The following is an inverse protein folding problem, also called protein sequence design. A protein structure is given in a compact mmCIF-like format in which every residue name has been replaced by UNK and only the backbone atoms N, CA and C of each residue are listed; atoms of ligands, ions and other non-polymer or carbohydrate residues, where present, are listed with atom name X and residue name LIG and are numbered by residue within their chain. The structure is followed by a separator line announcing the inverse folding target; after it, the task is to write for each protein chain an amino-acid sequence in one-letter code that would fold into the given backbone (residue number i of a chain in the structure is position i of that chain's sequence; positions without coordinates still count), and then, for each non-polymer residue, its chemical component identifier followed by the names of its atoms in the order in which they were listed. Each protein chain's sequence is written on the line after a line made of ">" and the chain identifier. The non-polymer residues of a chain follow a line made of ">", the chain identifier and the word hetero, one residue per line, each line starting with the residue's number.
data_IF_502026302705
#
_entry.id   IF_502026302705
#
_cell.length_a   1.000
_cell.length_b   1.000
_cell.length_c   1.000
_cell.angle_alpha   90.00
_cell.angle_beta   90.00
_cell.angle_gamma   90.00
#
_symmetry.space_group_name_H-M   'P 1'
#
loop_
_entity.id
_entity.type
_entity.pdbx_description
1 polymer ?
#
# COMPACT_ATOMS: atom_id res chain seq x y z
N UNK A 1 -35.32 -16.25 -6.26
CA UNK A 1 -34.66 -16.35 -7.18
C UNK A 1 -33.31 -15.19 -7.84
N UNK A 2 -33.54 -14.32 -7.53
CA UNK A 2 -32.61 -12.64 -7.92
C UNK A 2 -31.48 -12.94 -7.53
N UNK A 3 -31.60 -13.17 -6.27
CA UNK A 3 -30.51 -13.37 -5.37
C UNK A 3 -28.91 -13.76 -5.57
N UNK A 4 -29.64 -15.31 -6.29
CA UNK A 4 -28.15 -15.86 -6.71
C UNK A 4 -27.79 -16.07 -8.20
N UNK A 5 -28.45 -15.14 -9.14
CA UNK A 5 -27.94 -14.99 -10.46
C UNK A 5 -27.04 -14.15 -10.54
N UNK A 6 -27.02 -12.86 -9.99
CA UNK A 6 -25.87 -12.23 -9.71
C UNK A 6 -24.43 -12.39 -9.10
N UNK A 7 -24.69 -13.41 -8.35
CA UNK A 7 -23.30 -13.63 -8.12
C UNK A 7 -22.57 -14.74 -9.35
N UNK A 8 -23.64 -15.46 -9.53
CA UNK A 8 -23.12 -16.22 -10.58
C UNK A 8 -22.98 -15.71 -12.24
N UNK A 9 -23.17 -14.52 -12.43
CA UNK A 9 -22.70 -14.21 -13.55
C UNK A 9 -21.27 -13.25 -13.02
N UNK A 10 -21.33 -13.08 -12.19
CA UNK A 10 -19.61 -12.75 -11.35
C UNK A 10 -18.76 -13.31 -11.32
N UNK A 11 -19.16 -14.82 -11.23
CA UNK A 11 -18.23 -15.64 -11.57
C UNK A 11 -18.04 -16.37 -12.78
N UNK A 12 -18.98 -16.60 -13.04
CA UNK A 12 -18.61 -16.79 -15.08
C UNK A 12 -17.79 -15.73 -16.37
N UNK A 13 -17.92 -14.22 -15.37
CA UNK A 13 -17.04 -13.40 -16.03
C UNK A 13 -15.81 -13.12 -15.82
N UNK A 14 -15.39 -13.61 -14.23
CA UNK A 14 -13.92 -13.71 -14.42
C UNK A 14 -13.36 -15.10 -14.53
N UNK A 15 -14.60 -15.98 -14.28
CA UNK A 15 -13.47 -17.54 -15.15
C UNK A 15 -13.39 -17.14 -16.30
N UNK A 16 -14.08 -16.48 -17.32
CA UNK A 16 -14.29 -16.33 -18.62
C UNK A 16 -12.78 -15.39 -18.64
N UNK A 17 -12.45 -14.63 -17.83
CA UNK A 17 -10.96 -13.40 -17.80
C UNK A 17 -9.93 -14.27 -17.60
N UNK A 18 -9.98 -15.14 -16.83
CA UNK A 18 -8.83 -15.91 -16.50
C UNK A 18 -8.57 -16.75 -17.64
N UNK A 19 -9.57 -17.86 -17.98
CA UNK A 19 -8.91 -18.41 -19.04
C UNK A 19 -8.74 -17.92 -20.26
N UNK A 20 -9.22 -16.79 -20.40
CA UNK A 20 -8.87 -15.66 -22.03
C UNK A 20 -7.32 -15.94 -21.51
N UNK A 21 -6.54 -14.83 -20.38
CA UNK A 21 -5.10 -14.88 -19.62
C UNK A 21 -4.61 -15.95 -19.90
N UNK A 22 -4.84 -17.03 -19.35
CA UNK A 22 -4.45 -18.38 -19.07
C UNK A 22 -4.05 -18.74 -20.59
N UNK A 23 -5.19 -18.89 -21.52
CA UNK A 23 -5.00 -19.62 -23.07
C UNK A 23 -4.26 -18.56 -23.98
N UNK A 24 -3.99 -17.30 -23.66
CA UNK A 24 -3.07 -16.24 -24.53
C UNK A 24 -1.77 -16.60 -23.78
N UNK A 25 -1.22 -16.91 -22.65
CA UNK A 25 0.16 -17.16 -22.21
C UNK A 25 0.02 -18.62 -22.18
N UNK A 26 -0.25 -19.56 -22.56
CA UNK A 26 -0.19 -20.70 -23.17
C UNK A 26 0.07 -20.85 -24.85
N UNK A 27 -0.67 -19.98 -25.40
CA UNK A 27 -0.11 -19.97 -27.14
C UNK A 27 0.87 -19.13 -27.09
N UNK A 28 1.04 -18.06 -26.12
CA UNK A 28 2.83 -17.58 -26.06
C UNK A 28 3.87 -18.43 -25.67
N UNK A 29 3.36 -19.50 -24.98
CA UNK A 29 4.35 -20.37 -24.33
C UNK A 29 4.69 -21.33 -25.64
N UNK A 30 3.60 -21.77 -26.26
CA UNK A 30 3.91 -22.62 -27.07
C UNK A 30 4.31 -22.36 -28.63
N UNK A 31 4.87 -21.09 -28.94
CA UNK A 31 5.52 -20.50 -30.08
C UNK A 31 4.69 -20.55 -31.21
N UNK A 32 3.32 -20.84 -31.46
CA UNK A 32 2.02 -20.66 -32.70
C UNK A 32 1.98 -19.08 -32.29
N UNK A 33 2.08 -18.30 -31.96
CA UNK A 33 2.12 -16.35 -31.73
C UNK A 33 3.54 -16.40 -32.38
N UNK A 34 3.92 -17.10 -33.68
CA UNK A 34 4.40 -16.16 -34.58
C UNK A 34 4.37 -14.80 -34.87
N UNK A 35 5.21 -13.82 -34.87
CA UNK A 35 4.69 -12.25 -34.97
C UNK A 35 4.15 -12.23 -36.39
N UNK A 36 4.41 -12.92 -36.80
CA UNK A 36 3.67 -13.20 -38.64
C UNK A 36 2.11 -13.36 -38.33
N UNK A 37 1.22 -14.07 -37.61
CA UNK A 37 0.07 -14.54 -37.29
C UNK A 37 -0.33 -13.17 -36.42
N UNK A 38 0.16 -12.76 -35.23
CA UNK A 38 -0.17 -11.35 -34.48
C UNK A 38 -0.12 -10.19 -35.49
N UNK A 39 0.58 -9.89 -36.84
CA UNK A 39 0.51 -9.03 -37.38
C UNK A 39 -0.50 -9.17 -38.36
N UNK A 40 -0.83 -10.36 -38.54
CA UNK A 40 -1.91 -11.18 -39.78
C UNK A 40 -3.66 -10.81 -39.17
N UNK A 41 -3.33 -10.81 -37.74
CA UNK A 41 -4.66 -10.50 -37.12
C UNK A 41 -4.53 -8.58 -37.17
N UNK A 42 -3.69 -8.82 -36.51
CA UNK A 42 -3.95 -6.98 -36.80
C UNK A 42 -4.19 -5.97 -37.52
N UNK A 43 -3.78 -7.07 -39.47
CA UNK A 43 -4.06 -6.70 -40.31
C UNK A 43 -5.67 -6.53 -40.80
N UNK A 44 -6.06 -8.09 -40.22
CA UNK A 44 -7.27 -8.12 -40.79
C UNK A 44 -8.28 -6.58 -39.62
N UNK A 45 -7.96 -6.77 -38.39
CA UNK A 45 -8.51 -5.64 -37.39
C UNK A 45 -8.69 -4.61 -37.84
N UNK A 46 -7.35 -4.37 -39.02
CA UNK A 46 -7.08 -2.28 -39.68
C UNK A 46 -7.82 -2.54 -40.88
N UNK A 47 -8.24 -3.74 -41.41
CA UNK A 47 -8.43 -4.11 -42.55
C UNK A 47 -7.94 -3.66 -43.88
N UNK A 48 -6.19 -3.99 -43.92
CA UNK A 48 -5.15 -3.39 -44.13
C UNK A 48 -4.62 -5.10 -44.80
N UNK A 49 -5.70 -4.69 -46.16
CA UNK A 49 -5.29 -6.28 -47.44
C UNK A 49 -3.56 -6.18 -47.62
N UNK A 50 -2.92 -7.29 -47.08
CA UNK A 50 -1.52 -7.53 -46.95
C UNK A 50 -1.41 -7.85 -48.75
N UNK A 51 -2.54 -8.45 -49.12
CA UNK A 51 -2.00 -8.73 -50.98
C UNK A 51 -2.08 -7.75 -51.59
N UNK A 52 -2.79 -6.62 -51.33
CA UNK A 52 -2.61 -5.14 -52.27
C UNK A 52 -1.28 -4.82 -52.06
N UNK A 53 -0.64 -4.69 -50.73
CA UNK A 53 0.70 -3.95 -50.61
C UNK A 53 1.71 -4.65 -51.22
N UNK A 54 1.97 -6.54 -51.74
CA UNK A 54 3.02 -6.77 -52.20
C UNK A 54 2.42 -6.70 -53.62
N UNK A 55 1.79 -6.75 -54.08
CA UNK A 55 1.25 -6.42 -55.20
C UNK A 55 1.72 -4.84 -55.90
N UNK A 56 1.49 -3.84 -54.69
CA UNK A 56 1.98 -2.35 -55.49
C UNK A 56 3.42 -2.33 -55.32
N UNK A 57 4.19 -3.28 -54.34
CA UNK A 57 5.61 -3.44 -54.64
C UNK A 57 6.45 -3.64 -56.21
N UNK A 58 5.23 -4.15 -56.92
CA UNK A 58 5.62 -5.04 -58.35
C UNK A 58 5.70 -4.09 -59.20
N UNK A 59 5.79 -2.74 -58.85
CA UNK A 59 5.88 -1.77 -60.14
C UNK A 59 7.26 -1.44 -60.18
N UNK A 60 7.72 -1.50 -61.68
CA UNK A 60 9.54 -1.07 -61.72
C UNK A 60 9.55 0.32 -61.23
N UNK A 61 10.16 0.73 -60.27
CA UNK A 61 10.26 2.07 -59.71
C UNK A 61 11.54 2.42 -60.56
N UNK A 62 11.13 3.69 -61.72
CA UNK A 62 11.87 4.37 -62.21
C UNK A 62 13.68 4.44 -61.38
N UNK A 63 14.35 4.01 -62.17
CA UNK A 63 15.43 4.64 -60.87
C UNK A 63 15.98 5.70 -61.47
N UNK A 64 15.47 6.76 -61.42
CA UNK A 64 15.98 7.80 -60.85
C UNK A 64 17.72 8.28 -60.20
N UNK A 65 18.69 8.27 -60.71
CA UNK A 65 20.13 8.49 -60.04
C UNK A 65 19.78 9.69 -58.84
N UNK A 66 20.39 9.07 -57.79
CA UNK A 66 20.17 9.82 -56.58
C UNK A 66 20.87 11.02 -57.15
N UNK A 67 20.21 11.89 -56.84
CA UNK A 67 21.42 13.43 -56.75
C UNK A 67 22.42 13.35 -56.36
N UNK A 68 23.73 13.31 -56.28
CA UNK A 68 24.83 13.41 -55.71
C UNK A 68 24.80 15.15 -55.11
N UNK A 69 24.70 14.71 -53.26
CA UNK A 69 24.23 15.68 -52.66
C UNK A 69 25.94 16.45 -52.52
N UNK A 70 25.49 18.10 -52.69
CA UNK A 70 26.90 18.52 -52.70
C UNK A 70 27.51 18.87 -51.74
N UNK A 71 28.86 19.01 -51.70
CA UNK A 71 29.81 19.10 -50.52
C UNK A 71 29.69 19.86 -49.45
N UNK A 72 28.68 21.00 -49.89
CA UNK A 72 28.18 22.11 -49.18
C UNK A 72 27.05 21.42 -47.97
N UNK A 73 26.22 20.94 -48.84
CA UNK A 73 24.76 20.01 -48.01
C UNK A 73 25.21 18.98 -47.08
N UNK A 74 26.78 18.52 -47.51
CA UNK A 74 27.02 17.02 -46.74
C UNK A 74 27.99 17.44 -45.60
N UNK A 75 28.22 18.89 -45.52
CA UNK A 75 28.95 19.51 -44.37
C UNK A 75 27.87 20.46 -43.16
N UNK A 76 26.57 20.91 -43.87
CA UNK A 76 25.39 21.05 -43.35
C UNK A 76 24.96 19.96 -42.77
N UNK A 77 24.75 18.62 -43.04
CA UNK A 77 24.11 17.51 -42.64
C UNK A 77 25.07 17.22 -41.31
N UNK A 78 26.47 17.27 -41.35
CA UNK A 78 27.33 16.79 -40.50
C UNK A 78 26.97 17.66 -39.41
N UNK A 79 27.17 18.92 -39.63
CA UNK A 79 27.22 19.85 -38.89
C UNK A 79 25.66 19.76 -37.70
N UNK A 80 24.95 19.39 -38.48
CA UNK A 80 23.21 19.16 -37.88
C UNK A 80 23.16 18.30 -36.75
N UNK A 81 23.88 16.92 -37.60
CA UNK A 81 24.18 15.66 -36.89
C UNK A 81 24.70 15.77 -35.60
N UNK A 82 25.99 16.47 -35.69
CA UNK A 82 26.91 16.38 -34.25
C UNK A 82 25.98 17.77 -33.64
N UNK A 83 25.42 18.82 -33.87
CA UNK A 83 24.32 19.55 -32.68
C UNK A 83 23.25 18.65 -32.27
N UNK A 84 22.40 17.45 -33.08
CA UNK A 84 22.00 16.76 -32.46
C UNK A 84 22.16 15.67 -31.22
N UNK A 85 23.50 15.15 -31.87
CA UNK A 85 24.61 14.35 -30.84
C UNK A 85 24.73 15.09 -29.47
N UNK A 86 24.91 16.30 -30.01
CA UNK A 86 25.79 16.97 -28.63
C UNK A 86 24.43 17.33 -27.34
N UNK A 87 22.94 17.39 -28.50
CA UNK A 87 21.94 18.12 -27.69
C UNK A 87 21.56 16.57 -27.08
N UNK A 88 21.29 15.53 -27.51
CA UNK A 88 21.15 14.42 -26.65
C UNK A 88 22.02 14.05 -25.63
N UNK A 89 23.29 13.37 -25.84
CA UNK A 89 24.13 13.88 -24.92
C UNK A 89 24.29 14.65 -23.80
N UNK A 90 23.83 15.81 -23.94
CA UNK A 90 23.23 16.58 -23.03
C UNK A 90 22.12 16.27 -21.94
N UNK A 91 21.02 15.86 -22.71
CA UNK A 91 19.89 15.90 -22.67
C UNK A 91 20.24 14.40 -21.39
N UNK A 92 20.75 13.46 -22.01
CA UNK A 92 20.81 11.85 -21.38
C UNK A 92 21.76 12.44 -19.88
N UNK A 93 22.18 13.11 -19.76
CA UNK A 93 23.32 13.14 -18.66
C UNK A 93 22.52 14.12 -17.56
N UNK A 94 21.45 15.17 -18.33
CA UNK A 94 20.92 15.83 -16.99
C UNK A 94 19.54 14.92 -16.57
N UNK A 95 19.44 14.35 -17.58
CA UNK A 95 18.00 13.05 -17.04
C UNK A 95 19.07 12.06 -16.01
N UNK A 96 20.03 11.48 -16.43
CA UNK A 96 20.61 10.89 -15.58
C UNK A 96 21.29 11.55 -14.04
N UNK A 97 21.84 12.77 -13.76
CA UNK A 97 21.67 13.11 -12.81
C UNK A 97 20.53 13.95 -11.53
N UNK A 98 19.06 14.23 -12.90
CA UNK A 98 17.98 13.97 -12.32
C UNK A 98 17.45 12.72 -11.47
N UNK A 99 17.78 11.42 -12.32
CA UNK A 99 17.12 10.21 -12.32
C UNK A 99 17.93 9.88 -10.27
N UNK A 100 19.37 9.81 -10.97
CA UNK A 100 20.16 9.68 -9.50
C UNK A 100 20.17 10.29 -8.24
N UNK A 101 19.50 11.83 -8.41
CA UNK A 101 18.78 12.62 -7.39
C UNK A 101 17.69 12.10 -6.93
N UNK A 102 16.66 11.91 -7.69
CA UNK A 102 15.17 11.61 -7.38
C UNK A 102 15.41 9.59 -6.43
N UNK A 103 16.13 8.73 -7.01
CA UNK A 103 16.45 7.46 -6.33
C UNK A 103 17.16 7.61 -5.17
N UNK A 104 18.03 8.41 -4.93
CA UNK A 104 18.43 8.66 -3.96
C UNK A 104 17.67 9.39 -3.01
N UNK A 105 16.77 10.07 -2.66
CA UNK A 105 15.75 10.78 -2.45
C UNK A 105 14.45 9.68 -2.10
N UNK A 106 14.49 8.72 -2.62
CA UNK A 106 13.29 7.58 -3.04
C UNK A 106 14.04 6.49 -1.56
N UNK A 107 15.42 6.21 -1.69
CA UNK A 107 15.69 5.13 -1.33
C UNK A 107 16.34 5.57 0.20
N UNK A 108 16.31 7.22 0.21
CA UNK A 108 16.15 8.11 2.03
C UNK A 108 14.71 7.86 2.77
N UNK A 109 13.76 8.35 1.67
CA UNK A 109 12.10 7.96 2.33
C UNK A 109 11.56 6.53 2.50
N UNK A 110 11.89 5.46 1.62
CA UNK A 110 11.80 3.83 1.67
C UNK A 110 12.81 4.16 2.82
N UNK A 111 13.79 3.92 3.18
CA UNK A 111 14.89 3.56 4.50
C UNK A 111 14.19 4.22 5.83
N UNK A 112 13.67 5.27 6.08
CA UNK A 112 13.07 6.04 6.80
C UNK A 112 11.69 5.57 7.15
N UNK A 113 10.43 5.03 6.21
CA UNK A 113 9.80 4.19 6.14
C UNK A 113 10.03 2.91 7.01
N UNK A 114 10.64 2.30 6.41
CA UNK A 114 11.27 0.79 6.94
C UNK A 114 11.21 0.92 8.39
N UNK A 115 12.35 1.95 8.96
CA UNK A 115 13.06 2.24 10.25
C UNK A 115 11.48 2.14 11.04
N UNK A 116 10.67 3.40 10.36
CA UNK A 116 9.66 3.53 11.82
C UNK A 116 8.82 2.57 11.81
N UNK A 117 8.27 1.48 10.77
CA UNK A 117 7.35 0.23 10.57
C UNK A 117 8.12 -0.91 11.23
N UNK A 118 9.52 -0.76 11.41
CA UNK A 118 9.92 -1.74 12.28
C UNK A 118 10.13 -0.94 13.98
N UNK A 119 9.96 -0.18 13.87
CA UNK A 119 9.91 0.37 16.01
C UNK A 119 8.49 0.31 15.96
N UNK A 120 7.58 0.45 15.39
CA UNK A 120 6.08 0.11 15.75
C UNK A 120 5.77 -1.16 15.73
N UNK A 121 6.20 -2.16 14.79
CA UNK A 121 6.01 -3.54 15.17
C UNK A 121 7.03 -3.90 16.41
N UNK A 122 7.81 -3.36 16.85
CA UNK A 122 8.74 -3.29 18.20
C UNK A 122 8.00 -3.23 18.98
N UNK A 123 7.55 -1.97 19.35
CA UNK A 123 6.45 -1.63 20.03
C UNK A 123 5.15 -2.63 20.14
N UNK A 124 4.67 -2.70 18.74
CA UNK A 124 3.07 -3.57 19.30
C UNK A 124 3.63 -5.12 19.83
N UNK A 125 4.62 -5.38 19.36
CA UNK A 125 5.52 -6.49 19.84
C UNK A 125 5.44 -6.23 21.56
N UNK A 126 6.09 -5.64 21.94
CA UNK A 126 6.32 -5.44 23.71
C UNK A 126 5.12 -5.08 24.33
N UNK A 127 4.09 -4.50 23.78
CA UNK A 127 3.28 -4.72 24.53
C UNK A 127 2.40 -5.83 24.47
N UNK A 128 2.15 -6.30 23.44
CA UNK A 128 1.65 -7.60 23.54
C UNK A 128 2.21 -8.20 24.60
N UNK A 129 3.00 -8.52 24.42
CA UNK A 129 4.34 -9.39 25.68
C UNK A 129 3.80 -8.89 27.04
N UNK A 130 3.99 -7.36 27.43
CA UNK A 130 3.28 -6.94 28.35
C UNK A 130 1.43 -6.92 28.65
N UNK A 131 0.61 -7.15 27.89
CA UNK A 131 -0.57 -7.79 28.43
C UNK A 131 -0.65 -8.96 28.29
N UNK A 132 0.60 -10.21 27.80
CA UNK A 132 0.59 -11.33 28.41
C UNK A 132 1.37 -11.44 29.55
N UNK A 133 1.87 -10.80 30.63
CA UNK A 133 2.71 -11.05 31.29
C UNK A 133 1.71 -11.47 32.85
N UNK A 134 2.31 -12.16 32.96
CA UNK A 134 1.54 -13.15 34.32
C UNK A 134 0.99 -12.57 35.56
N UNK A 135 1.33 -11.52 35.71
CA UNK A 135 0.93 -10.31 36.47
C UNK A 135 -0.68 -9.94 36.21
N UNK A 136 -0.49 -9.39 34.47
CA UNK A 136 -2.05 -8.97 34.17
C UNK A 136 -2.83 -10.13 33.93
N UNK A 137 -2.22 -11.43 33.50
CA UNK A 137 -3.30 -12.82 33.39
C UNK A 137 -4.04 -12.85 34.70
N UNK A 138 -2.79 -12.42 35.82
CA UNK A 138 -3.42 -13.29 37.23
C UNK A 138 -4.33 -11.72 37.84
N UNK A 139 -4.14 -10.79 37.10
CA UNK A 139 -4.94 -9.95 37.68
C UNK A 139 -6.12 -9.99 37.19
N UNK A 140 -6.47 -9.86 35.50
CA UNK A 140 -7.93 -10.37 35.11
C UNK A 140 -8.38 -11.36 35.63
N UNK A 141 -7.71 -12.43 35.94
CA UNK A 141 -8.58 -13.88 36.59
C UNK A 141 -8.86 -13.27 38.16
N UNK A 142 -8.16 -13.13 38.74
CA UNK A 142 -8.69 -12.43 39.89
C UNK A 142 -9.75 -11.64 40.06
N UNK A 143 -10.36 -10.38 38.95
CA UNK A 143 -10.63 -9.16 39.00
C UNK A 143 -12.34 -10.21 38.54
N UNK A 144 -12.23 -11.24 37.34
CA UNK A 144 -13.04 -12.17 36.46
C UNK A 144 -13.89 -13.02 37.55
N UNK A 145 -13.27 -13.11 38.82
CA UNK A 145 -13.67 -13.97 39.32
C UNK A 145 -14.63 -13.48 40.64
N UNK A 146 -14.51 -12.15 40.99
CA UNK A 146 -15.53 -11.29 41.80
C UNK A 146 -16.25 -10.38 41.60
N UNK A 147 -17.22 -10.28 42.42
CA UNK A 147 -18.21 -9.50 42.25
C UNK A 147 -18.43 -8.38 41.57
N UNK A 148 -18.71 -7.97 40.02
CA UNK A 148 -18.59 -6.70 39.70
C UNK A 148 -18.88 -5.22 40.85
N UNK A 149 -20.02 -5.63 41.41
CA UNK A 149 -20.01 -3.87 41.85
C UNK A 149 -19.92 -4.19 43.19
N UNK A 150 -19.11 -5.07 44.12
CA UNK A 150 -19.23 -4.93 45.16
C UNK A 150 -17.66 -5.62 45.79
N UNK A 151 -16.95 -6.05 44.68
CA UNK A 151 -15.56 -5.98 44.65
C UNK A 151 -14.84 -5.45 43.73
N UNK A 152 -15.03 -5.58 42.61
CA UNK A 152 -14.04 -5.50 41.40
C UNK A 152 -14.28 -4.16 41.26
N UNK A 153 -15.45 -3.13 41.51
CA UNK A 153 -15.37 -1.57 41.27
C UNK A 153 -14.74 -1.32 42.21
N UNK A 154 -14.37 -1.38 43.36
CA UNK A 154 -13.89 -0.98 44.57
C UNK A 154 -12.05 -0.56 44.32
N UNK A 155 -11.78 -2.17 43.96
CA UNK A 155 -10.29 -2.12 43.83
C UNK A 155 -10.33 -1.74 42.22
N UNK A 156 -11.05 -1.39 41.42
CA UNK A 156 -10.51 -1.03 40.10
C UNK A 156 -10.34 0.87 40.48
N UNK A 157 -11.30 1.07 41.43
CA UNK A 157 -11.33 2.49 42.06
C UNK A 157 -9.88 3.13 42.50
N UNK A 158 -9.72 2.18 43.70
CA UNK A 158 -8.54 2.49 44.75
C UNK A 158 -7.23 2.27 43.48
N UNK A 159 -6.86 1.25 42.73
CA UNK A 159 -5.99 0.81 41.88
C UNK A 159 -5.68 2.51 40.93
N UNK A 160 -6.98 3.39 40.32
CA UNK A 160 -7.05 4.77 39.79
C UNK A 160 -6.42 6.10 40.94
N UNK A 161 -7.44 5.59 41.54
CA UNK A 161 -6.59 6.35 42.90
C UNK A 161 -5.44 6.30 42.97
N UNK A 162 -4.68 5.36 42.96
CA UNK A 162 -3.33 5.19 43.00
C UNK A 162 -2.23 5.54 41.79
N UNK A 163 -2.80 5.73 40.80
CA UNK A 163 -2.36 6.44 39.83
C UNK A 163 -2.24 5.02 38.40
N UNK A 164 -2.29 4.00 38.85
CA UNK A 164 -1.96 2.55 38.16
C UNK A 164 -3.52 2.61 37.14
N UNK A 165 -4.05 3.75 36.34
CA UNK A 165 -4.85 3.41 35.37
C UNK A 165 -4.56 2.52 34.01
N UNK A 166 -3.50 3.18 33.73
CA UNK A 166 -2.71 2.39 32.91
C UNK A 166 -2.74 0.50 32.92
N UNK A 167 -2.45 -0.13 33.72
CA UNK A 167 -2.66 -1.40 34.38
C UNK A 167 -4.02 -2.01 34.19
N UNK A 168 -4.79 -1.06 34.73
CA UNK A 168 -6.73 -0.94 34.47
C UNK A 168 -7.37 -1.27 33.50
N UNK A 169 -6.34 -0.54 32.69
CA UNK A 169 -6.78 -0.75 30.89
C UNK A 169 -6.31 -1.85 30.73
N UNK A 170 -5.20 -2.48 30.44
CA UNK A 170 -4.61 -3.21 30.58
C UNK A 170 -5.07 -4.86 30.67
N UNK A 171 -5.86 -4.67 31.86
CA UNK A 171 -6.49 -5.87 32.67
C UNK A 171 -7.93 -5.98 31.83
N UNK A 172 -8.87 -4.82 31.85
CA UNK A 172 -10.06 -4.53 31.51
C UNK A 172 -10.54 -4.94 30.19
N UNK A 173 -8.79 -4.59 29.02
CA UNK A 173 -9.04 -4.11 27.69
C UNK A 173 -8.61 -5.88 26.89
N UNK A 174 -8.18 -6.79 28.08
CA UNK A 174 -7.85 -8.24 28.25
C UNK A 174 -8.86 -9.25 28.52
N UNK A 175 -10.36 -8.92 29.19
CA UNK A 175 -11.26 -9.51 29.28
C UNK A 175 -12.07 -9.77 28.50
N UNK A 176 -12.68 -11.27 28.28
CA UNK A 176 -14.63 -10.78 27.71
C UNK A 176 -15.08 -9.56 27.98
N UNK A 177 -15.48 -9.29 26.68
CA UNK A 177 -16.65 -8.07 26.64
C UNK A 177 -17.97 -8.29 27.21
N UNK A 178 -18.45 -9.59 27.81
CA UNK A 178 -19.06 -9.30 28.20
C UNK A 178 -19.34 -9.02 29.86
N UNK A 179 -17.82 -9.61 30.31
CA UNK A 179 -17.76 -9.15 31.66
C UNK A 179 -17.14 -7.86 31.70
N UNK A 180 -16.21 -7.47 30.74
CA UNK A 180 -16.10 -6.03 31.16
C UNK A 180 -17.23 -4.87 30.75
N UNK A 181 -18.19 -4.96 30.19
CA UNK A 181 -19.30 -4.50 29.86
C UNK A 181 -19.99 -4.53 31.64
N UNK A 182 -20.28 -5.86 32.09
CA UNK A 182 -20.81 -5.80 33.22
C UNK A 182 -19.93 -5.40 34.48
N UNK A 183 -18.56 -5.17 34.47
CA UNK A 183 -17.97 -3.84 35.42
C UNK A 183 -17.89 -2.67 35.33
N UNK A 184 -18.36 -2.39 33.75
CA UNK A 184 -18.17 -0.72 33.76
C UNK A 184 -19.83 -0.27 33.80
N UNK A 185 -20.79 -1.29 33.83
CA UNK A 185 -22.46 -0.70 34.28
C UNK A 185 -21.96 -0.61 35.39
N UNK A 186 -21.33 -0.51 36.45
CA UNK A 186 -21.10 -0.23 37.85
C UNK A 186 -20.96 0.70 38.32
N UNK A 187 -20.30 1.62 37.22
CA UNK A 187 -19.57 2.98 37.56
C UNK A 187 -20.62 3.74 37.10
N UNK A 188 -21.80 3.61 37.33
CA UNK A 188 -23.32 4.75 36.82
C UNK A 188 -24.13 5.47 38.11
N UNK A 189 -23.30 5.35 39.50
CA UNK A 189 -24.37 5.58 40.47
C UNK A 189 -23.76 6.98 41.06
N UNK A 190 -22.77 7.23 40.73
CA UNK A 190 -22.25 8.86 41.62
C UNK A 190 -21.74 9.68 40.23
N UNK A 191 -21.00 11.46 40.58
CA UNK A 191 -20.87 11.66 39.76
C UNK A 191 -19.12 11.42 39.61
N UNK A 192 -18.59 10.92 40.40
CA UNK A 192 -17.16 10.22 40.64
C UNK A 192 -17.05 9.08 39.92
N UNK A 193 -17.94 8.54 39.72
CA UNK A 193 -17.97 7.19 39.00
C UNK A 193 -18.01 7.31 37.58
N UNK A 194 -18.95 8.55 37.19
CA UNK A 194 -19.61 9.14 35.61
C UNK A 194 -17.75 9.64 35.17
N UNK A 195 -17.24 10.19 35.87
CA UNK A 195 -15.91 10.97 35.70
C UNK A 195 -14.17 9.91 35.39
N UNK A 196 -15.05 8.45 36.13
CA UNK A 196 -13.48 7.72 36.17
C UNK A 196 -14.24 6.48 34.73
N UNK A 197 -15.48 6.86 34.31
CA UNK A 197 -16.03 5.92 33.59
C UNK A 197 -15.35 6.62 32.23
N UNK A 198 -15.78 7.70 32.30
CA UNK A 198 -15.09 8.71 31.26
C UNK A 198 -13.16 8.66 30.95
N UNK A 199 -12.66 8.57 32.03
CA UNK A 199 -10.78 8.17 31.99
C UNK A 199 -10.91 6.75 31.56
N UNK A 200 -11.35 6.06 32.11
CA UNK A 200 -11.64 4.45 31.13
C UNK A 200 -11.61 4.46 29.80
N UNK A 201 -12.75 5.15 29.81
CA UNK A 201 -13.34 4.48 28.20
C UNK A 201 -12.45 5.98 26.82
N UNK A 202 -11.98 7.05 27.35
CA UNK A 202 -11.57 7.68 27.07
C UNK A 202 -10.09 6.92 26.17
N UNK A 203 -9.22 6.80 27.43
CA UNK A 203 -7.87 5.47 27.23
C UNK A 203 -8.21 4.44 26.63
N UNK A 204 -9.03 3.93 26.81
CA UNK A 204 -9.47 2.47 25.90
C UNK A 204 -9.87 3.12 24.52
N UNK A 205 -10.20 3.95 24.42
CA UNK A 205 -10.73 4.77 22.94
C UNK A 205 -9.26 4.82 22.08
N UNK A 206 -8.76 5.74 23.14
CA UNK A 206 -7.43 6.36 22.73
C UNK A 206 -6.38 4.78 22.43
N UNK A 207 -6.61 3.54 22.34
CA UNK A 207 -6.14 2.85 21.99
C UNK A 207 -4.58 2.53 23.28
N UNK A 208 -5.20 3.05 24.08
CA UNK A 208 -3.94 4.03 25.54
C UNK A 208 -2.27 4.63 24.79
N UNK A 209 -1.07 4.26 25.62
CA UNK A 209 -0.22 4.63 25.23
C UNK A 209 0.62 4.52 23.44
N UNK A 210 0.20 3.55 23.07
CA UNK A 210 0.41 3.10 21.74
C UNK A 210 -0.68 3.30 20.66
N UNK A 211 -0.88 4.28 20.54
CA UNK A 211 -1.94 4.68 19.47
C UNK A 211 -1.65 6.42 19.48
N UNK A 212 -1.32 7.02 20.76
CA UNK A 212 -0.57 8.04 20.83
C UNK A 212 1.36 8.01 20.86
N UNK A 213 1.93 7.49 20.82
CA UNK A 213 3.11 6.67 20.26
C UNK A 213 2.65 6.67 18.61
N UNK A 214 2.03 5.83 17.86
CA UNK A 214 1.64 5.89 16.49
C UNK A 214 1.46 7.00 15.60
N UNK A 215 0.79 7.74 16.57
CA UNK A 215 -0.26 8.86 15.60
C UNK A 215 1.13 9.96 16.27
N UNK A 216 2.15 9.84 17.17
CA UNK A 216 3.02 10.90 17.32
C UNK A 216 4.30 10.91 16.44
N UNK A 217 4.61 9.46 15.87
CA UNK A 217 5.38 9.15 15.12
C UNK A 217 4.97 9.31 13.52
N UNK A 218 3.43 8.89 13.17
CA UNK A 218 2.66 9.75 12.02
C UNK A 218 3.34 11.01 11.33
N UNK A 219 2.62 11.75 13.13
CA UNK A 219 3.02 13.00 12.69
C UNK A 219 4.43 13.87 12.75
N UNK A 220 5.73 13.08 12.67
CA UNK A 220 6.73 13.41 13.00
C UNK A 220 7.33 12.77 11.16
N UNK A 221 6.75 11.49 10.72
CA UNK A 221 6.77 11.42 9.31
C UNK A 221 5.96 12.73 8.36
N UNK A 222 4.80 13.22 8.83
CA UNK A 222 4.23 14.46 7.85
C UNK A 222 4.51 15.68 8.28
N UNK A 223 5.42 16.27 8.95
CA UNK A 223 6.60 17.23 9.21
C UNK A 223 7.02 16.53 8.10
N UNK A 224 8.19 15.75 8.31
CA UNK A 224 9.23 15.77 7.78
C UNK A 224 9.23 15.83 6.10
N UNK A 225 7.24 15.27 5.68
CA UNK A 225 7.13 15.22 4.26
C UNK A 225 6.90 16.75 3.88
N UNK A 226 6.66 17.50 4.65
CA UNK A 226 6.31 18.59 4.39
C UNK A 226 7.18 19.41 3.91
N UNK A 227 9.05 19.24 5.01
CA UNK A 227 10.30 19.78 4.82
C UNK A 227 10.52 19.58 4.02
N UNK A 228 10.36 18.17 3.03
CA UNK A 228 10.83 17.77 1.86
C UNK A 228 10.53 18.49 0.42
N UNK A 229 9.36 19.22 0.58
CA UNK A 229 8.69 19.94 -0.31
C UNK A 229 8.80 21.70 -0.87
#
# INVERSE_FOLDING_TARGET
>A
MIRILFPLIGYLSVATVITGVLGYGYLRQTGKLDDERMLQVLAVLHDVDLNAIEHAQERPETVVPEEQMSYEQQQEQLRIATLQFDAKQKELSESLATFDYDFKKLNAATGRYNQLAGEVEAELKRQRESLMTESVRKGREAIEMMIPSKQSKPIIKEMIDEGEIDLVIKILSSMAKRKQQTILQTFVGTDEDIDILYRITQEMLAGGETKQYIDDKLGDLRKLQQDDN
#
